data_IF_839945661430
#
_entry.id   IF_839945661430
#
_cell.length_a   1.000
_cell.length_b   1.000
_cell.length_c   1.000
_cell.angle_alpha   90.00
_cell.angle_beta   90.00
_cell.angle_gamma   90.00
#
_symmetry.space_group_name_H-M   'P 1'
#
loop_
_entity.id
_entity.type
_entity.pdbx_description
1 polymer ?
#
# COMPACT_ATOMS: atom_id res chain seq x y z
N UNK A 1 -29.49 -35.02 11.81
CA UNK A 1 -29.48 -34.55 10.52
C UNK A 1 -30.61 -32.87 10.38
N UNK A 2 -29.50 -31.75 10.96
CA UNK A 2 -29.82 -30.55 10.96
C UNK A 2 -29.52 -29.76 10.15
N UNK A 3 -30.39 -28.88 8.40
CA UNK A 3 -29.87 -28.45 7.43
C UNK A 3 -29.29 -27.32 7.69
N UNK A 4 -28.17 -27.14 6.80
CA UNK A 4 -27.55 -25.61 6.95
C UNK A 4 -28.20 -24.57 5.72
N UNK A 5 -28.88 -23.82 6.34
CA UNK A 5 -29.42 -22.51 5.66
C UNK A 5 -28.70 -21.31 6.71
N UNK A 6 -28.03 -20.15 5.86
CA UNK A 6 -28.06 -18.61 6.34
C UNK A 6 -26.35 -18.77 6.63
N UNK A 7 -25.10 -18.69 5.66
CA UNK A 7 -24.44 -17.56 5.65
C UNK A 7 -23.96 -17.39 4.40
N UNK A 8 -24.63 -16.26 3.87
CA UNK A 8 -24.36 -15.49 2.57
C UNK A 8 -25.08 -13.90 2.38
N UNK A 9 -24.97 -13.06 3.03
CA UNK A 9 -25.69 -11.51 3.19
C UNK A 9 -24.29 -10.68 3.48
N UNK A 10 -23.36 -9.83 2.40
CA UNK A 10 -22.84 -9.03 2.34
C UNK A 10 -21.94 -9.01 1.41
N UNK A 11 -22.42 -8.79 -0.42
CA UNK A 11 -21.77 -8.64 -1.48
C UNK A 11 -22.69 -8.05 -2.16
N UNK A 12 -23.17 -6.56 -1.82
CA UNK A 12 -23.64 -5.44 -2.60
C UNK A 12 -23.31 -4.18 -2.29
N UNK A 13 -21.80 -3.99 -2.94
CA UNK A 13 -21.76 -2.23 -3.06
C UNK A 13 -20.49 -2.37 -4.49
N UNK A 14 -20.91 -1.72 -5.25
CA UNK A 14 -19.88 -0.92 -6.75
C UNK A 14 -19.86 -1.96 -7.78
N UNK A 15 -20.61 -2.57 -8.59
CA UNK A 15 -20.47 -1.68 -10.17
C UNK A 15 -20.80 -0.47 -10.49
N UNK A 16 -19.63 0.28 -10.85
CA UNK A 16 -19.32 1.36 -11.84
C UNK A 16 -19.47 0.71 -13.24
N UNK A 17 -20.05 1.25 -13.95
CA UNK A 17 -19.78 0.54 -15.73
C UNK A 17 -19.04 2.02 -16.24
N UNK A 18 -17.97 1.86 -16.88
CA UNK A 18 -16.99 3.05 -17.90
C UNK A 18 -17.72 3.44 -18.88
N UNK A 19 -18.36 4.68 -18.95
CA UNK A 19 -19.10 5.03 -19.44
C UNK A 19 -17.65 5.84 -20.49
N UNK A 20 -17.35 5.18 -21.68
CA UNK A 20 -16.69 6.45 -22.74
C UNK A 20 -17.32 7.59 -23.68
N UNK A 21 -17.36 8.37 -22.89
CA UNK A 21 -17.80 9.73 -23.47
C UNK A 21 -17.01 10.00 -24.81
N UNK A 22 -18.14 9.85 -26.22
CA UNK A 22 -17.61 10.50 -27.58
C UNK A 22 -18.05 11.80 -27.73
N UNK A 23 -16.60 12.40 -28.63
CA UNK A 23 -17.23 13.54 -28.77
C UNK A 23 -18.03 14.00 -30.44
N UNK A 24 -18.86 14.06 -30.40
CA UNK A 24 -19.28 14.21 -32.04
C UNK A 24 -18.37 15.69 -32.48
N UNK A 25 -18.36 15.43 -33.90
CA UNK A 25 -17.54 17.15 -34.57
C UNK A 25 -19.09 17.54 -34.92
N UNK A 26 -19.07 18.98 -35.96
CA UNK A 26 -20.22 19.61 -35.33
C UNK A 26 -20.82 19.84 -37.05
N UNK A 27 -21.93 19.69 -37.09
CA UNK A 27 -22.81 19.72 -38.18
C UNK A 27 -22.94 21.29 -39.28
N UNK A 28 -22.52 21.23 -40.29
CA UNK A 28 -22.73 22.15 -41.28
C UNK A 28 -22.49 21.65 -42.88
N UNK A 29 -22.76 21.87 -43.87
CA UNK A 29 -23.64 22.08 -44.64
C UNK A 29 -24.08 20.93 -46.05
N UNK A 30 -25.65 21.18 -46.73
CA UNK A 30 -26.00 20.86 -47.74
C UNK A 30 -25.18 21.93 -48.94
N UNK A 31 -24.38 20.48 -49.73
CA UNK A 31 -24.34 21.49 -50.94
C UNK A 31 -24.50 20.18 -52.41
N UNK A 32 -25.14 19.86 -52.93
CA UNK A 32 -24.90 19.21 -54.05
C UNK A 32 -24.72 18.87 -55.22
N UNK A 33 -23.57 18.12 -55.16
CA UNK A 33 -22.66 17.83 -56.47
C UNK A 33 -22.85 16.94 -57.52
N UNK A 34 -22.75 17.50 -58.64
CA UNK A 34 -23.39 16.43 -59.80
C UNK A 34 -22.93 14.88 -59.73
N UNK A 35 -23.06 14.20 -61.01
CA UNK A 35 -22.26 12.61 -60.67
C UNK A 35 -21.01 13.07 -61.69
N UNK A 36 -20.03 12.06 -61.10
CA UNK A 36 -18.34 12.23 -61.53
C UNK A 36 -18.39 11.83 -63.74
N UNK A 37 -17.73 12.59 -63.85
CA UNK A 37 -17.48 12.19 -65.26
C UNK A 37 -16.22 10.96 -65.42
N UNK A 38 -16.32 10.06 -66.64
CA UNK A 38 -15.30 9.04 -66.93
C UNK A 38 -13.88 9.66 -66.70
N UNK A 39 -13.44 9.39 -65.62
CA UNK A 39 -11.74 9.65 -65.56
C UNK A 39 -11.46 8.94 -63.92
N UNK A 40 -11.86 8.12 -63.78
CA UNK A 40 -11.11 7.24 -62.15
C UNK A 40 -10.98 6.10 -62.27
N UNK A 41 -10.38 5.42 -63.81
CA UNK A 41 -9.60 4.51 -64.06
C UNK A 41 -8.51 3.98 -63.21
N UNK A 42 -7.90 4.88 -62.15
CA UNK A 42 -6.66 4.53 -61.96
C UNK A 42 -6.79 3.80 -60.31
N UNK A 43 -7.96 4.03 -59.45
CA UNK A 43 -8.01 3.16 -58.07
C UNK A 43 -8.51 2.02 -58.16
N UNK A 44 -8.53 0.95 -58.82
CA UNK A 44 -8.50 -0.45 -59.33
C UNK A 44 -7.31 -1.24 -59.65
N UNK A 45 -5.94 -0.40 -59.54
CA UNK A 45 -4.75 -0.69 -59.86
C UNK A 45 -3.91 -1.15 -58.69
N UNK A 46 -4.56 -0.68 -57.57
CA UNK A 46 -3.73 -0.31 -56.17
C UNK A 46 -4.14 -1.26 -55.29
N UNK A 47 -4.87 -2.08 -55.40
CA UNK A 47 -5.38 -3.35 -54.62
C UNK A 47 -4.44 -4.65 -54.79
N UNK A 48 -4.27 -4.34 -56.45
CA UNK A 48 -3.45 -5.46 -56.89
C UNK A 48 -1.66 -5.59 -56.43
N UNK A 49 -1.60 -5.05 -55.81
CA UNK A 49 -0.01 -4.76 -55.07
C UNK A 49 0.11 -5.67 -53.63
N UNK A 50 -1.66 -5.75 -53.31
CA UNK A 50 -1.68 -6.54 -51.92
C UNK A 50 -1.48 -8.16 -51.69
N UNK A 51 -1.20 -8.59 -53.03
CA UNK A 51 -1.12 -10.28 -53.32
C UNK A 51 0.58 -10.41 -54.24
N UNK A 52 1.42 -9.77 -54.06
CA UNK A 52 2.54 -10.26 -54.00
C UNK A 52 3.27 -10.96 -53.45
N UNK A 53 3.97 -11.91 -53.77
CA UNK A 53 4.04 -13.12 -52.92
C UNK A 53 5.76 -12.71 -52.33
N UNK A 54 6.51 -11.89 -53.06
CA UNK A 54 7.09 -11.12 -52.22
C UNK A 54 7.15 -10.48 -50.66
N UNK A 55 6.01 -9.75 -50.41
CA UNK A 55 5.75 -8.88 -49.52
C UNK A 55 4.89 -10.06 -48.69
N UNK A 56 4.06 -10.74 -49.16
CA UNK A 56 3.59 -11.84 -48.27
C UNK A 56 4.88 -12.59 -47.42
N UNK A 57 5.83 -13.43 -47.80
CA UNK A 57 7.29 -13.89 -47.72
C UNK A 57 7.93 -12.76 -46.65
N UNK A 58 8.16 -11.36 -47.35
CA UNK A 58 8.60 -10.50 -46.00
C UNK A 58 7.71 -10.53 -44.98
N UNK A 59 6.63 -10.43 -44.57
CA UNK A 59 5.44 -10.25 -43.95
C UNK A 59 5.48 -11.97 -42.68
N UNK A 60 5.21 -12.66 -43.55
CA UNK A 60 6.08 -14.04 -43.00
C UNK A 60 6.95 -14.19 -42.02
N UNK A 61 8.28 -13.62 -42.81
CA UNK A 61 9.94 -13.64 -41.99
C UNK A 61 9.65 -12.73 -41.14
N UNK A 62 9.32 -11.44 -41.56
CA UNK A 62 8.70 -10.50 -40.32
C UNK A 62 8.64 -11.02 -38.64
N UNK A 63 7.22 -11.42 -38.95
CA UNK A 63 6.45 -12.29 -38.20
C UNK A 63 7.31 -13.47 -37.44
N UNK A 64 8.12 -14.11 -38.06
CA UNK A 64 9.17 -15.38 -37.68
C UNK A 64 9.85 -14.84 -37.01
N UNK A 65 10.62 -13.92 -37.46
CA UNK A 65 11.89 -13.26 -37.00
C UNK A 65 11.37 -12.72 -35.81
N UNK A 66 10.23 -11.70 -35.76
CA UNK A 66 9.29 -11.29 -34.52
C UNK A 66 9.16 -12.48 -33.39
N UNK A 67 9.13 -13.65 -33.86
CA UNK A 67 8.28 -14.76 -32.92
C UNK A 67 9.87 -15.09 -32.39
N UNK A 68 10.71 -15.17 -33.08
CA UNK A 68 12.34 -15.68 -32.96
C UNK A 68 12.97 -14.57 -31.87
N UNK A 69 12.91 -13.44 -31.72
CA UNK A 69 13.38 -12.73 -30.92
C UNK A 69 12.68 -12.66 -29.64
N UNK A 70 11.66 -12.30 -29.91
CA UNK A 70 10.43 -13.05 -28.37
C UNK A 70 10.88 -14.14 -27.94
N UNK A 71 11.22 -15.09 -28.37
CA UNK A 71 12.11 -16.55 -27.89
C UNK A 71 12.86 -15.60 -27.24
N UNK A 72 13.86 -15.35 -28.08
CA UNK A 72 15.19 -15.24 -27.78
C UNK A 72 15.68 -14.44 -26.58
N UNK A 73 14.33 -13.47 -26.48
CA UNK A 73 14.22 -12.26 -25.65
C UNK A 73 13.53 -12.26 -23.97
N UNK A 74 12.93 -13.12 -24.43
CA UNK A 74 11.57 -13.89 -23.11
C UNK A 74 12.92 -13.98 -22.18
N UNK A 75 12.99 -13.24 -20.84
CA UNK A 75 14.02 -13.23 -19.43
C UNK A 75 13.47 -14.73 -19.51
N UNK A 76 14.14 -15.59 -18.81
CA UNK A 76 14.00 -16.69 -18.50
C UNK A 76 13.75 -16.18 -17.17
N UNK A 77 12.73 -15.84 -16.57
CA UNK A 77 12.03 -15.92 -15.40
C UNK A 77 12.38 -17.04 -14.54
N UNK A 78 13.90 -16.71 -13.59
CA UNK A 78 14.35 -17.68 -12.73
C UNK A 78 13.45 -17.33 -11.63
N UNK A 79 12.51 -19.15 -11.41
CA UNK A 79 12.03 -19.24 -10.38
C UNK A 79 12.15 -18.67 -8.95
N UNK A 80 11.73 -17.79 -8.16
CA UNK A 80 12.06 -17.21 -6.85
C UNK A 80 12.95 -18.67 -6.39
N UNK A 81 13.94 -19.03 -5.33
CA UNK A 81 14.09 -19.71 -4.39
C UNK A 81 13.04 -19.84 -3.30
N UNK A 82 12.31 -21.01 -3.04
CA UNK A 82 11.99 -21.41 -2.01
C UNK A 82 12.47 -21.99 -0.62
N UNK A 83 11.83 -20.96 0.23
CA UNK A 83 12.98 -21.44 1.40
C UNK A 83 11.96 -22.19 2.46
N UNK A 84 12.08 -23.07 3.23
CA UNK A 84 11.56 -23.12 4.74
C UNK A 84 12.28 -22.45 6.16
N UNK A 85 11.65 -22.71 7.09
CA UNK A 85 11.96 -21.85 8.54
C UNK A 85 12.93 -22.72 8.53
N UNK A 86 13.67 -23.90 8.58
CA UNK A 86 14.59 -24.19 9.20
C UNK A 86 16.07 -24.17 8.21
N UNK A 87 15.69 -24.00 7.21
CA UNK A 87 17.10 -23.59 5.93
C UNK A 87 17.07 -22.04 6.43
N UNK A 88 16.31 -21.90 6.14
CA UNK A 88 16.52 -19.81 6.38
C UNK A 88 17.00 -19.27 7.92
N UNK A 89 16.97 -20.34 8.99
CA UNK A 89 17.07 -20.16 10.43
C UNK A 89 19.12 -20.22 10.78
N UNK A 90 19.31 -21.07 9.61
CA UNK A 90 21.09 -21.35 9.07
C UNK A 90 21.58 -20.01 9.04
N UNK A 91 21.02 -18.85 8.48
CA UNK A 91 21.51 -17.69 7.68
C UNK A 91 21.41 -16.68 8.71
N UNK A 92 21.84 -17.20 10.05
CA UNK A 92 21.71 -15.88 10.60
C UNK A 92 22.84 -15.09 11.50
N UNK A 93 23.64 -15.20 10.90
CA UNK A 93 25.00 -14.44 10.41
C UNK A 93 26.00 -15.32 11.20
N UNK A 94 25.86 -16.05 12.28
CA UNK A 94 26.43 -16.97 13.10
C UNK A 94 27.86 -16.74 12.67
N UNK A 95 27.72 -17.98 11.36
CA UNK A 95 28.58 -18.45 10.40
C UNK A 95 28.81 -17.47 9.49
N UNK A 96 30.50 -16.82 9.66
CA UNK A 96 30.92 -15.65 8.38
C UNK A 96 30.91 -16.18 7.12
N UNK A 97 30.64 -17.15 6.75
CA UNK A 97 30.92 -18.02 5.35
C UNK A 97 29.85 -17.64 4.80
N UNK A 98 28.62 -17.65 5.67
CA UNK A 98 27.17 -17.84 4.87
C UNK A 98 26.36 -16.33 4.51
N UNK A 99 25.78 -16.08 3.68
CA UNK A 99 24.96 -14.74 3.87
C UNK A 99 24.32 -14.71 5.22
N UNK A 100 23.55 -13.66 5.58
CA UNK A 100 22.60 -13.06 6.55
C UNK A 100 21.63 -12.68 5.77
N UNK A 101 20.66 -13.95 6.08
CA UNK A 101 19.39 -13.57 5.23
C UNK A 101 17.99 -13.25 6.36
N UNK A 102 17.28 -12.27 6.06
CA UNK A 102 15.83 -11.48 6.50
C UNK A 102 14.72 -12.08 6.14
N UNK A 103 13.83 -12.56 6.79
CA UNK A 103 12.50 -12.36 6.33
C UNK A 103 11.43 -11.13 6.75
N UNK A 104 10.50 -11.26 5.42
CA UNK A 104 9.48 -10.00 6.01
C UNK A 104 8.31 -10.35 4.90
N UNK A 105 7.03 -10.10 5.52
CA UNK A 105 6.02 -10.66 4.27
C UNK A 105 5.85 -11.90 3.60
N UNK A 106 7.12 -13.05 3.93
CA UNK A 106 7.58 -14.02 3.70
C UNK A 106 8.75 -13.72 2.20
N UNK A 107 9.09 -12.29 2.41
CA UNK A 107 10.14 -12.57 1.05
C UNK A 107 11.07 -12.27 1.79
N UNK A 108 12.07 -13.41 1.40
CA UNK A 108 13.52 -13.03 2.27
C UNK A 108 14.31 -12.40 1.13
N UNK A 109 15.77 -11.72 1.83
CA UNK A 109 16.70 -10.56 1.70
C UNK A 109 17.80 -10.92 2.01
N UNK A 110 18.21 -10.79 1.20
CA UNK A 110 20.31 -10.95 1.50
C UNK A 110 20.39 -9.53 2.47
N UNK A 111 20.97 -9.28 2.99
CA UNK A 111 20.93 -8.21 3.76
C UNK A 111 22.67 -8.03 5.00
N UNK A 112 23.40 -9.23 4.27
CA UNK A 112 24.88 -9.47 4.44
C UNK A 112 25.53 -7.80 4.14
N UNK A 113 24.93 -6.95 3.08
CA UNK A 113 25.73 -5.71 2.95
C UNK A 113 26.10 -4.82 4.42
N UNK A 114 24.69 -5.25 5.47
CA UNK A 114 24.63 -4.60 6.90
C UNK A 114 24.91 -5.14 7.86
N UNK A 115 26.12 -6.76 7.90
CA UNK A 115 26.62 -7.08 8.55
C UNK A 115 26.53 -6.59 10.07
N UNK A 116 27.16 -5.40 10.12
CA UNK A 116 27.44 -4.75 11.26
C UNK A 116 25.78 -4.03 12.04
N UNK A 117 24.76 -4.27 11.76
CA UNK A 117 23.85 -4.12 12.18
C UNK A 117 22.83 -5.66 12.43
N UNK A 118 22.86 -6.87 11.31
CA UNK A 118 22.35 -7.92 11.43
C UNK A 118 23.11 -9.13 11.70
N UNK A 119 24.54 -8.76 11.59
CA UNK A 119 25.27 -10.40 12.33
C UNK A 119 25.17 -10.25 13.93
N UNK A 120 25.62 -11.05 14.15
CA UNK A 120 25.13 -11.31 15.87
C UNK A 120 25.56 -10.40 17.20
N UNK A 121 26.50 -9.77 16.80
CA UNK A 121 26.78 -8.20 17.88
C UNK A 121 25.99 -6.75 17.12
N UNK A 122 25.15 -7.31 16.20
CA UNK A 122 24.63 -5.81 15.93
C UNK A 122 23.11 -5.78 16.50
N UNK A 123 22.45 -4.46 16.82
CA UNK A 123 21.51 -3.76 16.86
C UNK A 123 20.12 -4.97 16.57
N UNK A 124 20.45 -5.36 15.35
CA UNK A 124 19.13 -5.70 14.38
C UNK A 124 19.29 -7.16 14.39
N UNK A 125 20.30 -8.04 15.27
CA UNK A 125 20.44 -9.48 15.05
C UNK A 125 19.34 -10.22 15.14
N UNK A 126 18.13 -9.93 15.84
CA UNK A 126 17.10 -10.83 15.86
C UNK A 126 16.22 -10.71 15.09
N UNK A 127 16.44 -9.63 13.93
CA UNK A 127 15.88 -10.47 12.51
C UNK A 127 16.49 -11.57 11.72
N UNK A 128 17.57 -11.71 12.02
CA UNK A 128 18.59 -12.65 10.71
C UNK A 128 17.83 -13.86 11.26
N UNK A 129 17.80 -14.54 9.61
CA UNK A 129 17.21 -16.24 9.79
C UNK A 129 15.70 -16.31 9.71
N UNK A 130 15.17 -15.48 10.16
CA UNK A 130 13.46 -15.95 9.95
C UNK A 130 13.01 -14.82 9.32
N UNK A 131 11.26 -14.77 9.51
CA UNK A 131 10.13 -13.89 9.13
C UNK A 131 10.02 -13.20 10.47
N UNK A 132 10.37 -12.12 10.68
CA UNK A 132 10.03 -11.46 11.84
C UNK A 132 9.21 -10.04 11.76
N UNK A 133 8.17 -10.36 10.82
CA UNK A 133 7.32 -8.83 10.18
C UNK A 133 6.76 -8.41 11.46
N UNK A 134 6.01 -9.19 12.54
CA UNK A 134 5.49 -8.52 14.18
C UNK A 134 6.43 -7.58 14.57
N UNK A 135 7.60 -7.56 14.57
CA UNK A 135 8.78 -6.78 15.16
C UNK A 135 8.68 -5.55 14.62
N UNK A 136 9.00 -5.46 13.68
CA UNK A 136 9.17 -4.22 12.67
C UNK A 136 8.10 -3.16 13.50
N UNK A 137 6.76 -3.54 13.91
CA UNK A 137 5.80 -2.41 14.38
C UNK A 137 5.41 -2.56 15.70
N UNK A 138 5.80 -3.38 16.51
CA UNK A 138 5.24 -3.80 17.66
C UNK A 138 6.96 -4.12 18.59
N UNK A 139 8.08 -3.45 17.91
CA UNK A 139 9.36 -2.88 18.49
C UNK A 139 9.34 -4.32 19.84
N UNK A 140 8.68 -5.46 19.82
CA UNK A 140 9.12 -6.58 21.06
C UNK A 140 9.72 -7.12 20.17
N UNK A 141 11.36 -7.56 20.71
CA UNK A 141 12.15 -8.30 19.74
C UNK A 141 12.44 -9.71 20.42
N UNK A 142 11.69 -10.04 21.49
CA UNK A 142 11.64 -11.29 21.70
C UNK A 142 10.30 -12.15 21.84
N UNK A 143 10.20 -13.50 21.74
CA UNK A 143 9.36 -14.44 21.87
C UNK A 143 8.52 -14.29 21.12
N UNK A 144 6.95 -14.06 21.33
CA UNK A 144 6.35 -13.92 20.13
C UNK A 144 6.00 -13.02 19.28
N UNK A 145 7.06 -11.44 19.71
CA UNK A 145 7.13 -10.40 18.99
C UNK A 145 8.24 -10.89 18.04
N UNK A 146 9.15 -11.63 17.69
CA UNK A 146 10.04 -12.65 16.81
C UNK A 146 9.17 -13.38 15.37
N UNK A 147 7.93 -12.73 15.16
CA UNK A 147 7.09 -13.43 14.38
C UNK A 147 6.45 -13.38 12.95
N UNK A 148 6.20 -14.13 12.25
CA UNK A 148 5.41 -13.96 11.04
C UNK A 148 3.80 -13.28 11.49
N UNK A 149 3.49 -13.27 12.51
CA UNK A 149 1.82 -13.29 12.84
C UNK A 149 1.50 -11.76 12.77
N UNK A 150 0.35 -11.79 12.06
CA UNK A 150 -0.01 -10.42 11.94
C UNK A 150 -1.19 -10.13 12.98
N UNK A 151 -1.66 -11.24 13.38
CA UNK A 151 -2.78 -11.53 13.98
C UNK A 151 -2.84 -10.13 15.20
N UNK A 152 -4.13 -9.45 15.41
CA UNK A 152 -4.73 -8.36 16.38
C UNK A 152 -3.81 -7.20 15.63
N UNK A 153 -3.09 -7.29 14.90
CA UNK A 153 -2.37 -5.60 14.00
C UNK A 153 -3.60 -4.58 13.36
N UNK A 154 -3.47 -3.88 14.14
CA UNK A 154 -4.67 -2.07 12.83
C UNK A 154 -3.66 -2.71 11.17
N UNK A 155 -4.66 -2.02 10.74
CA UNK A 155 -4.77 -1.64 9.40
C UNK A 155 -3.72 -0.28 9.09
N UNK A 156 -3.57 0.08 10.28
CA UNK A 156 -1.78 1.52 10.27
C UNK A 156 -0.61 0.33 10.60
N UNK A 157 -1.03 -0.60 11.07
CA UNK A 157 0.32 -1.53 11.41
C UNK A 157 0.64 -2.38 10.65
N UNK A 158 -0.33 -3.02 10.00
CA UNK A 158 0.36 -3.45 8.80
C UNK A 158 0.58 -3.08 7.45
N UNK A 159 -0.09 -1.60 7.13
CA UNK A 159 0.85 -0.92 6.54
C UNK A 159 1.96 -0.28 6.34
N UNK A 160 2.43 -0.67 7.82
CA UNK A 160 3.78 -0.17 8.03
C UNK A 160 4.63 -1.14 7.85
N UNK A 161 4.22 -2.58 7.91
CA UNK A 161 5.24 -3.74 8.13
C UNK A 161 5.49 -3.67 6.36
N UNK A 162 4.25 -3.42 5.26
CA UNK A 162 4.16 -3.35 4.36
C UNK A 162 5.30 -2.39 3.43
N UNK A 163 5.06 -1.10 4.25
CA UNK A 163 5.97 0.03 3.75
C UNK A 163 7.52 -0.70 4.14
N UNK A 164 7.70 -1.38 4.69
CA UNK A 164 8.97 -1.92 5.48
C UNK A 164 9.21 -3.28 4.18
N UNK A 165 8.55 -3.66 3.88
CA UNK A 165 8.75 -4.93 2.88
C UNK A 165 9.06 -4.03 1.59
N UNK A 166 8.25 -3.11 1.15
CA UNK A 166 8.78 -2.48 -0.17
C UNK A 166 9.63 -1.88 -0.10
N UNK A 167 10.38 -1.19 0.98
CA UNK A 167 11.54 -0.82 1.58
C UNK A 167 13.08 -1.74 1.06
N UNK A 168 13.04 -3.04 1.64
CA UNK A 168 13.73 -4.36 1.30
C UNK A 168 13.57 -3.95 0.06
N UNK A 169 12.24 -4.44 -0.39
CA UNK A 169 12.54 -4.29 -2.35
C UNK A 169 13.00 -3.34 -3.16
N UNK A 170 12.62 -2.27 -2.63
CA UNK A 170 13.44 -1.36 -3.57
C UNK A 170 14.57 -0.87 -3.25
N UNK A 171 15.42 -1.69 -2.59
CA UNK A 171 16.61 -1.30 -1.51
C UNK A 171 17.99 -1.55 -2.72
N UNK A 172 19.07 -0.69 -3.00
CA UNK A 172 19.84 -1.29 -4.12
C UNK A 172 20.76 -2.07 -3.16
N UNK A 173 20.49 -2.20 -1.74
CA UNK A 173 21.37 -2.43 -0.54
C UNK A 173 21.36 -4.06 -0.25
N UNK A 174 19.92 -4.11 -0.76
CA UNK A 174 18.66 -5.48 -0.14
C UNK A 174 19.01 -6.41 -0.87
N UNK A 175 19.45 -7.81 -1.26
CA UNK A 175 19.58 -8.55 -2.36
C UNK A 175 18.06 -9.05 -2.08
N UNK A 176 16.91 -9.11 -2.99
CA UNK A 176 15.50 -10.64 -2.65
C UNK A 176 16.45 -11.64 -3.40
N UNK A 177 16.23 -12.69 -2.44
CA UNK A 177 16.73 -13.77 -2.69
C UNK A 177 15.44 -15.32 -2.66
N UNK A 178 14.38 -14.49 -2.31
CA UNK A 178 13.46 -15.98 -2.59
C UNK A 178 12.29 -15.70 -1.46
N UNK A 179 11.30 -16.85 -0.79
CA UNK A 179 10.08 -16.70 -1.00
C UNK A 179 10.19 -17.89 0.26
N UNK A 180 9.58 -17.15 1.72
CA UNK A 180 9.35 -18.27 2.80
C UNK A 180 8.26 -18.84 2.70
N UNK A 181 8.62 -20.39 2.31
CA UNK A 181 6.88 -21.11 2.58
C UNK A 181 6.29 -21.21 4.19
N UNK A 182 4.98 -20.69 3.94
CA UNK A 182 4.65 -20.40 5.27
C UNK A 182 3.46 -19.74 5.22
N UNK A 183 3.48 -18.82 6.23
CA UNK A 183 1.77 -17.68 6.46
C UNK A 183 1.41 -17.43 4.67
N UNK A 184 2.34 -16.50 4.49
CA UNK A 184 2.14 -15.63 3.38
C UNK A 184 2.58 -16.47 1.67
N UNK A 185 3.01 -17.37 1.74
CA UNK A 185 3.46 -18.06 0.22
C UNK A 185 3.25 -19.82 0.81
N UNK A 186 2.70 -20.57 -0.28
CA UNK A 186 2.74 -22.10 -0.17
C UNK A 186 3.69 -22.84 -0.49
N UNK A 187 3.56 -24.05 -1.01
CA UNK A 187 5.19 -24.57 -1.31
C UNK A 187 5.45 -24.59 -2.34
N UNK A 188 4.05 -24.48 -3.57
CA UNK A 188 4.66 -23.13 -4.94
C UNK A 188 4.99 -22.20 -5.21
N UNK A 189 4.62 -21.63 -4.32
CA UNK A 189 5.21 -19.78 -3.60
C UNK A 189 4.79 -19.33 -4.25
N UNK A 190 3.17 -19.76 -4.79
CA UNK A 190 1.84 -18.44 -4.91
C UNK A 190 1.17 -18.17 -3.49
N UNK A 191 0.79 -16.66 -3.45
CA UNK A 191 0.34 -15.91 -2.04
C UNK A 191 -1.05 -16.87 -1.41
N UNK A 192 -0.79 -16.78 -0.07
CA UNK A 192 -1.57 -17.50 0.49
C UNK A 192 -2.91 -16.67 1.02
N UNK A 193 -4.31 -17.02 1.44
CA UNK A 193 -5.18 -16.09 1.82
C UNK A 193 -4.94 -15.21 3.10
N UNK A 194 -4.06 -15.51 4.09
CA UNK A 194 -3.26 -14.57 4.92
C UNK A 194 -2.74 -13.46 4.04
N UNK A 195 -1.95 -13.64 3.28
CA UNK A 195 -0.89 -12.92 2.17
C UNK A 195 -1.84 -11.68 1.73
N UNK A 196 -3.12 -12.26 0.72
CA UNK A 196 -4.21 -11.22 0.46
C UNK A 196 -4.93 -10.63 1.46
N UNK A 197 -4.99 -10.91 2.71
CA UNK A 197 -6.27 -10.82 3.74
C UNK A 197 -5.00 -9.70 4.28
N UNK A 198 -3.77 -9.88 4.38
CA UNK A 198 -2.60 -8.83 4.51
C UNK A 198 -2.61 -7.81 4.09
N UNK A 199 -2.30 -7.60 1.94
CA UNK A 199 -2.76 -6.86 1.36
C UNK A 199 -3.75 -5.67 1.36
N UNK A 200 -4.84 -6.38 1.51
CA UNK A 200 -5.87 -5.91 1.56
C UNK A 200 -5.90 -4.90 3.15
N UNK A 201 -5.62 -5.49 4.43
CA UNK A 201 -5.76 -4.90 5.33
C UNK A 201 -4.67 -3.62 5.22
N UNK A 202 -3.37 -3.87 4.33
CA UNK A 202 -2.32 -1.94 4.40
C UNK A 202 -3.67 -1.01 3.53
N UNK A 203 -3.74 -1.92 2.15
CA UNK A 203 -4.68 -1.12 1.36
C UNK A 203 -5.73 0.16 2.19
N UNK A 204 -6.29 -0.60 3.27
CA UNK A 204 -7.26 -0.06 4.38
C UNK A 204 -6.09 0.97 4.92
N UNK A 205 -5.12 0.35 5.57
CA UNK A 205 -4.34 1.55 6.32
C UNK A 205 -4.07 3.15 5.37
N UNK A 206 -3.41 2.59 3.95
CA UNK A 206 -3.25 3.77 3.62
C UNK A 206 -4.42 4.82 2.69
N UNK A 207 -5.63 4.20 2.78
CA UNK A 207 -6.90 5.33 2.96
C UNK A 207 -6.84 6.05 4.11
N UNK A 208 -6.80 5.55 5.07
CA UNK A 208 -6.46 5.99 6.48
C UNK A 208 -5.67 6.98 6.67
N UNK A 209 -4.15 6.30 5.95
CA UNK A 209 -3.50 7.66 6.35
C UNK A 209 -3.59 8.76 5.31
N UNK A 210 -4.68 8.74 4.18
CA UNK A 210 -5.09 9.80 3.36
C UNK A 210 -6.02 10.55 3.87
N UNK A 211 -7.31 10.06 4.66
CA UNK A 211 -8.20 10.40 5.03
C UNK A 211 -7.63 11.46 6.33
N UNK A 212 -6.97 10.91 7.25
CA UNK A 212 -5.75 11.76 8.33
C UNK A 212 -5.36 12.75 7.90
N UNK A 213 -4.64 12.70 6.39
CA UNK A 213 -3.76 14.08 5.75
C UNK A 213 -4.73 15.32 5.56
N UNK A 214 -6.07 14.74 5.09
CA UNK A 214 -7.50 15.22 4.85
C UNK A 214 -7.63 16.12 6.01
N UNK A 215 -8.35 15.15 6.95
CA UNK A 215 -8.58 15.97 8.20
C UNK A 215 -7.80 16.72 9.10
N UNK A 216 -6.37 16.70 8.79
CA UNK A 216 -5.66 17.52 9.28
C UNK A 216 -5.17 18.84 8.63
N UNK A 217 -5.10 18.43 7.24
CA UNK A 217 -5.35 19.74 6.42
C UNK A 217 -6.96 20.44 6.36
N UNK A 218 -7.36 20.35 6.67
CA UNK A 218 -8.56 20.95 6.76
C UNK A 218 -9.30 21.95 8.87
N UNK A 219 -8.54 20.81 9.38
CA UNK A 219 -8.58 21.24 11.01
C UNK A 219 -7.30 21.14 11.15
N UNK A 220 -6.64 22.48 11.10
CA UNK A 220 -4.89 22.97 12.06
C UNK A 220 -5.19 22.68 13.01
N UNK A 221 -4.26 22.01 13.82
CA UNK A 221 -3.49 22.27 15.23
C UNK A 221 -3.45 23.52 15.83
N UNK A 222 -3.78 23.21 17.22
CA UNK A 222 -4.07 24.51 17.84
C UNK A 222 -3.07 25.17 18.07
N UNK A 223 -2.75 26.52 18.20
CA UNK A 223 -1.84 26.56 18.92
C UNK A 223 -1.59 26.17 20.76
N UNK A 224 -0.23 26.25 20.87
CA UNK A 224 0.14 25.22 22.38
C UNK A 224 0.93 26.38 22.93
N UNK A 225 1.26 26.57 24.19
CA UNK A 225 2.36 26.62 25.48
C UNK A 225 1.99 26.35 26.64
N UNK A 226 3.25 25.79 27.19
CA UNK A 226 3.30 25.69 28.40
C UNK A 226 4.46 26.45 29.53
N UNK A 227 3.53 26.36 30.41
CA UNK A 227 4.36 27.14 31.68
C UNK A 227 4.29 26.28 33.01
N UNK A 228 5.60 26.38 34.01
CA UNK A 228 5.48 25.25 35.04
C UNK A 228 4.24 25.72 35.93
N UNK A 229 4.14 27.52 36.38
CA UNK A 229 2.94 27.64 37.30
C UNK A 229 1.81 27.76 36.86
N UNK A 230 1.29 27.93 35.41
CA UNK A 230 0.27 28.17 35.22
C UNK A 230 -0.16 26.78 34.04
N UNK A 231 0.57 25.81 34.05
CA UNK A 231 0.26 24.71 33.14
C UNK A 231 0.36 24.77 31.52
N UNK A 232 -0.57 23.75 31.20
CA UNK A 232 -0.83 23.73 29.52
C UNK A 232 -1.58 24.44 28.55
N UNK A 233 -1.66 25.51 27.72
CA UNK A 233 -2.61 26.22 27.58
C UNK A 233 -2.54 26.32 26.00
N UNK A 234 -3.74 25.84 25.19
CA UNK A 234 -3.95 25.50 23.81
C UNK A 234 -4.88 26.83 23.45
N UNK A 235 -5.03 27.15 22.10
CA UNK A 235 -5.70 28.34 21.38
C UNK A 235 -5.42 28.30 19.96
N UNK A 236 -6.75 28.59 19.69
CA UNK A 236 -7.17 28.81 18.22
C UNK A 236 -6.90 30.24 17.56
N UNK A 237 -6.18 30.76 16.76
CA UNK A 237 -6.77 32.39 16.22
C UNK A 237 -8.49 32.45 15.22
N UNK A 238 -8.92 31.41 14.58
CA UNK A 238 -10.17 31.41 13.90
C UNK A 238 -10.56 29.67 14.62
N UNK A 239 -11.84 30.01 14.91
CA UNK A 239 -12.66 28.77 15.99
C UNK A 239 -11.70 28.65 17.14
N UNK A 240 -12.60 27.02 17.78
CA UNK A 240 -12.71 27.03 18.97
C UNK A 240 -11.45 25.68 19.05
N UNK A 241 -10.86 25.64 20.51
CA UNK A 241 -10.04 23.96 20.42
C UNK A 241 -10.81 22.95 20.77
N UNK A 242 -10.03 22.22 19.97
CA UNK A 242 -11.02 20.37 20.47
C UNK A 242 -10.23 19.41 20.60
N UNK A 243 -10.23 18.73 21.71
CA UNK A 243 -9.63 16.78 21.57
C UNK A 243 -9.77 16.13 20.32
N UNK A 244 -9.35 16.36 19.05
CA UNK A 244 -9.50 15.49 17.98
C UNK A 244 -8.92 13.79 17.71
N UNK A 245 -9.88 13.04 18.22
CA UNK A 245 -9.41 11.74 17.60
C UNK A 245 -8.60 11.65 16.50
N UNK A 246 -7.85 10.68 16.27
CA UNK A 246 -7.32 10.25 14.69
C UNK A 246 -8.30 9.15 14.18
N UNK A 247 -8.00 9.54 12.97
CA UNK A 247 -8.71 8.70 12.13
C UNK A 247 -7.96 7.11 12.83
N UNK A 248 -8.62 6.27 12.69
CA UNK A 248 -8.69 4.72 13.05
C UNK A 248 -9.89 3.50 12.59
N UNK A 249 -9.28 2.10 12.19
CA UNK A 249 -10.19 1.13 11.97
C UNK A 249 -11.11 0.69 12.87
N UNK A 250 -11.02 1.38 14.11
CA UNK A 250 -11.12 1.08 15.36
C UNK A 250 -11.27 -0.37 16.16
N UNK A 251 -9.83 -0.73 15.46
CA UNK A 251 -9.43 -2.31 15.80
C UNK A 251 -8.50 -2.85 16.19
N UNK A 252 -7.40 -1.47 16.74
CA UNK A 252 -6.79 -1.33 18.02
C UNK A 252 -7.66 -0.97 19.29
N UNK A 253 -6.43 -2.32 20.04
CA UNK A 253 -6.54 -2.25 21.18
C UNK A 253 -6.50 -1.23 22.10
N UNK A 254 -5.10 0.01 21.96
CA UNK A 254 -4.63 0.80 22.88
C UNK A 254 -5.91 1.83 23.02
N UNK A 255 -5.56 2.85 23.69
CA UNK A 255 -5.44 4.40 23.97
C UNK A 255 -5.54 5.00 22.16
N UNK A 256 -7.17 5.77 22.17
CA UNK A 256 -7.09 6.29 21.40
C UNK A 256 -6.36 7.65 21.15
N UNK A 257 -5.14 7.97 20.18
CA UNK A 257 -4.29 8.96 19.47
C UNK A 257 -5.14 9.91 19.22
N UNK A 258 -5.08 10.87 20.33
CA UNK A 258 -5.81 12.55 20.03
C UNK A 258 -4.93 13.79 19.98
N UNK A 259 -5.29 14.64 19.21
CA UNK A 259 -4.28 15.82 19.35
C UNK A 259 -5.41 16.92 19.42
N UNK A 260 -4.61 18.39 20.10
CA UNK A 260 -5.88 19.33 19.37
C UNK A 260 -6.14 19.82 17.93
N UNK A 261 -6.82 20.11 18.01
CA UNK A 261 -7.32 21.07 16.22
C UNK A 261 -8.30 22.10 16.42
N UNK A 262 -8.34 23.04 15.93
CA UNK A 262 -9.41 24.18 15.60
C UNK A 262 -10.34 23.74 14.80
N UNK A 263 -11.79 24.56 15.16
CA UNK A 263 -13.27 23.44 14.53
C UNK A 263 -13.68 25.09 14.68
N UNK A 264 -14.67 25.24 13.74
CA UNK A 264 -15.57 26.05 13.21
C UNK A 264 -17.19 25.79 13.91
N UNK A 265 -17.73 26.06 14.53
CA UNK A 265 -19.03 25.81 15.33
C UNK A 265 -19.81 24.59 14.72
N UNK A 266 -20.05 25.11 13.33
CA UNK A 266 -21.33 24.14 12.41
C UNK A 266 -20.29 22.82 12.53
N UNK A 267 -19.22 22.58 12.36
CA UNK A 267 -18.43 21.24 12.06
C UNK A 267 -17.98 20.40 13.24
N UNK A 268 -17.65 21.68 14.80
CA UNK A 268 -18.10 20.48 15.69
C UNK A 268 -19.72 19.35 16.24
N UNK A 269 -20.48 19.89 15.89
CA UNK A 269 -21.67 19.06 15.95
C UNK A 269 -21.83 17.94 14.92
N UNK A 270 -20.99 17.82 13.85
CA UNK A 270 -21.15 17.20 12.71
C UNK A 270 -19.81 16.18 12.88
N UNK A 271 -18.84 16.36 13.17
CA UNK A 271 -17.42 15.40 13.42
C UNK A 271 -17.52 15.00 14.79
N UNK A 272 -16.97 13.48 14.11
CA UNK A 272 -17.29 12.68 15.33
C UNK A 272 -15.92 12.29 16.39
N UNK A 273 -15.77 11.67 17.10
CA UNK A 273 -14.34 11.89 17.40
C UNK A 273 -13.84 13.23 18.33
N UNK A 274 -14.95 13.96 18.35
CA UNK A 274 -14.28 15.01 19.40
C UNK A 274 -15.05 15.55 20.63
N UNK A 275 -14.04 15.78 21.54
CA UNK A 275 -13.79 15.98 23.10
C UNK A 275 -13.94 17.84 23.38
N UNK A 276 -14.19 18.10 24.44
CA UNK A 276 -14.03 19.52 24.82
C UNK A 276 -12.71 19.77 26.66
N UNK A 277 -12.52 20.27 26.54
CA UNK A 277 -11.25 20.05 27.50
C UNK A 277 -12.19 20.33 28.75
N UNK A 278 -11.52 20.14 29.73
CA UNK A 278 -12.36 19.52 31.09
C UNK A 278 -12.62 21.26 31.74
N UNK A 279 -13.21 21.70 32.12
CA UNK A 279 -13.90 22.66 32.40
C UNK A 279 -13.82 24.35 31.50
N UNK A 280 -13.57 23.89 29.96
CA UNK A 280 -13.62 24.67 29.11
C UNK A 280 -14.74 24.86 28.39
N UNK A 281 -15.15 26.61 28.47
CA UNK A 281 -16.69 26.85 27.86
C UNK A 281 -16.65 26.05 26.37
N UNK A 282 -18.08 25.85 25.76
CA UNK A 282 -17.54 24.98 24.24
C UNK A 282 -17.50 25.95 23.40
N UNK A 283 -17.59 27.17 23.14
CA UNK A 283 -17.48 28.26 22.26
C UNK A 283 -15.99 29.46 22.56
N UNK A 284 -15.28 28.57 23.53
CA UNK A 284 -13.87 29.48 24.36
C UNK A 284 -12.94 28.95 22.98
N UNK A 285 -12.14 30.24 22.90
CA UNK A 285 -11.02 30.33 21.83
C UNK A 285 -9.75 30.02 22.36
N UNK A 286 -9.41 30.03 24.06
CA UNK A 286 -8.46 29.43 24.49
C UNK A 286 -9.22 28.42 25.67
N UNK A 287 -8.02 27.34 26.39
CA UNK A 287 -8.66 26.15 26.96
C UNK A 287 -7.34 25.83 27.82
N UNK A 288 -7.37 25.10 29.21
CA UNK A 288 -6.37 24.65 29.91
C UNK A 288 -6.15 23.23 29.62
N UNK A 289 -5.12 23.04 28.72
CA UNK A 289 -4.91 21.14 28.42
C UNK A 289 -4.37 20.55 29.18
N UNK A 290 -3.45 21.59 30.24
CA UNK A 290 -2.61 20.56 31.31
C UNK A 290 -2.75 21.35 32.58
N UNK A 291 -2.27 20.57 34.03
CA UNK A 291 -2.45 21.56 34.91
C UNK A 291 -1.23 22.47 35.24
N UNK A 292 -0.65 23.07 36.10
CA UNK A 292 0.51 23.14 36.61
C UNK A 292 1.37 22.82 37.29
N UNK A 293 2.76 22.61 36.98
CA UNK A 293 3.85 21.63 37.61
C UNK A 293 3.65 21.97 39.13
N UNK A 294 3.40 20.82 40.56
CA UNK A 294 3.67 21.43 41.95
C UNK A 294 4.96 21.43 42.38
#
# INVERSE_FOLDING_TARGET
MVTITEIESEDEFEKEPLVAEASEPPTSASESVDPPSDQDATGFQKYQEMWDPLTWGAMILAVLMAMVIVRLSTPTVMKPKLWNSEELAKYNGSDPKLPILLGIMGSVFDVSKGRNHYGPEGSYSHFSGRDASRAFVSGNFTGDGLSDSLEGLSALQVKSIMDWHKFFENSTKYIYVGKLVGRFYDESGLPTKEFVRATRLASRGERLVKEQKEDESRFPSCNSRWNPQQGGEVWCTTGYPRIAERISDGLYKGAVETRCACFEEDVMNKRKGLREYDGCPPLSQRCQSAPPQA
#
